data_IF_599525996344
#
_entry.id   IF_599525996344
#
_cell.length_a   1.000
_cell.length_b   1.000
_cell.length_c   1.000
_cell.angle_alpha   90.00
_cell.angle_beta   90.00
_cell.angle_gamma   90.00
#
_symmetry.space_group_name_H-M   'P 1'
#
loop_
_entity.id
_entity.type
_entity.pdbx_description
1 polymer ?
#
# COMPACT_ATOMS: atom_id res chain seq x y z
N UNK A 1 -13.47 20.64 12.05
CA UNK A 1 -13.16 19.42 11.59
C UNK A 1 -13.67 19.28 10.39
N UNK A 2 -12.94 18.73 10.01
CA UNK A 2 -13.50 18.59 8.26
C UNK A 2 -15.05 17.89 8.41
N UNK A 3 -15.66 18.34 8.02
CA UNK A 3 -17.22 17.38 7.61
C UNK A 3 -17.53 16.48 6.85
N UNK A 4 -17.02 17.05 5.30
CA UNK A 4 -16.91 16.41 3.73
C UNK A 4 -15.95 17.13 3.06
N UNK A 5 -15.39 16.10 2.39
CA UNK A 5 -14.57 16.30 1.40
C UNK A 5 -14.78 15.68 -0.62
N UNK A 6 -14.67 17.56 -1.04
CA UNK A 6 -15.18 16.86 -2.50
C UNK A 6 -13.68 16.61 -2.99
N UNK A 7 -14.19 15.25 -4.13
CA UNK A 7 -13.39 15.18 -4.67
C UNK A 7 -12.71 15.80 -6.15
N UNK A 8 -12.20 15.01 -6.95
CA UNK A 8 -11.28 15.34 -8.17
C UNK A 8 -12.52 15.24 -9.12
N UNK A 9 -13.52 14.30 -8.72
CA UNK A 9 -14.56 13.31 -9.66
C UNK A 9 -16.03 14.37 -9.58
N UNK A 10 -15.39 15.45 -8.93
CA UNK A 10 -16.94 15.93 -8.48
C UNK A 10 -17.96 15.87 -7.22
N UNK A 11 -17.44 14.58 -6.41
CA UNK A 11 -18.30 13.35 -5.49
C UNK A 11 -17.95 14.32 -4.33
N UNK A 12 -18.80 14.41 -3.22
CA UNK A 12 -18.59 14.77 -1.91
C UNK A 12 -18.98 13.95 -0.96
N UNK A 13 -18.22 13.38 -0.16
CA UNK A 13 -17.90 12.61 0.87
C UNK A 13 -18.59 13.14 2.43
N UNK A 14 -18.90 12.00 3.14
CA UNK A 14 -18.70 12.23 4.68
C UNK A 14 -17.37 11.89 5.03
N UNK A 15 -16.79 12.64 6.11
CA UNK A 15 -15.00 12.63 5.80
C UNK A 15 -15.03 11.65 6.61
N UNK A 16 -15.97 10.58 8.09
CA UNK A 16 -15.58 9.40 8.40
C UNK A 16 -15.96 8.83 7.84
N UNK A 17 -17.07 8.45 6.26
CA UNK A 17 -17.55 7.39 5.76
C UNK A 17 -15.96 7.25 4.87
N UNK A 18 -15.43 8.28 3.82
CA UNK A 18 -14.42 8.29 3.82
C UNK A 18 -13.32 7.64 4.15
N UNK A 19 -12.86 7.68 5.63
CA UNK A 19 -11.91 7.30 6.23
C UNK A 19 -12.19 5.65 5.94
N UNK A 20 -13.50 5.50 6.11
CA UNK A 20 -13.37 4.36 7.10
C UNK A 20 -13.13 3.00 5.26
N UNK A 21 -13.40 3.97 4.29
CA UNK A 21 -13.67 3.10 3.01
C UNK A 21 -12.25 2.67 2.32
N UNK A 22 -11.51 4.71 3.09
CA UNK A 22 -10.14 4.22 2.60
C UNK A 22 -9.25 3.10 3.42
N UNK A 23 -9.44 2.38 4.43
CA UNK A 23 -8.94 1.25 4.81
C UNK A 23 -8.85 -0.10 3.96
N UNK A 24 -9.81 -0.54 3.21
CA UNK A 24 -9.96 -0.56 2.04
C UNK A 24 -9.07 -0.47 0.59
N UNK A 25 -8.02 -1.45 0.48
CA UNK A 25 -6.98 -0.99 -0.60
C UNK A 25 -7.20 -0.65 -1.82
N UNK A 26 -8.37 -1.59 -2.68
CA UNK A 26 -9.20 -1.37 -4.01
C UNK A 26 -10.00 -0.31 -4.12
N UNK A 27 -10.15 0.71 -2.92
CA UNK A 27 -10.60 1.85 -2.59
C UNK A 27 -9.74 3.00 -2.31
N UNK A 28 -8.83 2.78 -1.90
CA UNK A 28 -7.46 3.59 -1.81
C UNK A 28 -6.91 3.62 -3.06
N UNK A 29 -6.16 3.10 -3.45
CA UNK A 29 -5.48 3.13 -4.73
C UNK A 29 -6.09 2.60 -6.03
N UNK A 30 -7.49 2.41 -5.80
CA UNK A 30 -8.11 2.37 -7.30
C UNK A 30 -8.84 3.31 -7.50
N UNK A 31 -9.98 3.84 -6.78
CA UNK A 31 -10.58 4.72 -6.75
C UNK A 31 -10.24 6.47 -6.48
N UNK A 32 -9.56 6.31 -5.17
CA UNK A 32 -9.11 7.63 -4.66
C UNK A 32 -7.52 7.82 -5.18
N UNK A 33 -6.89 6.77 -5.95
CA UNK A 33 -5.73 6.96 -6.86
C UNK A 33 -6.13 8.07 -7.91
N UNK A 34 -7.43 7.93 -8.27
CA UNK A 34 -7.97 8.91 -9.50
C UNK A 34 -8.49 10.67 -8.54
N UNK A 35 -9.12 9.76 -7.95
CA UNK A 35 -10.33 10.62 -7.31
C UNK A 35 -9.72 12.03 -6.29
N UNK A 36 -8.28 11.98 -5.81
CA UNK A 36 -7.49 12.64 -4.60
C UNK A 36 -5.97 12.39 -5.15
N UNK A 37 -5.22 13.61 -4.92
CA UNK A 37 -3.93 13.42 -4.93
C UNK A 37 -3.51 12.91 -4.01
N UNK A 38 -2.01 12.71 -3.69
CA UNK A 38 -0.99 11.97 -3.07
C UNK A 38 0.57 12.33 -3.08
N UNK A 39 1.19 12.25 -2.72
CA UNK A 39 2.65 12.81 -2.36
C UNK A 39 3.00 11.99 -3.84
N UNK A 40 2.66 11.04 -4.41
CA UNK A 40 3.48 10.10 -5.01
C UNK A 40 2.93 10.62 -6.44
N UNK A 41 1.34 11.22 -6.23
CA UNK A 41 0.88 12.12 -7.73
C UNK A 41 1.58 13.54 -7.67
N UNK A 42 1.93 14.00 -6.53
CA UNK A 42 2.40 15.22 -6.99
C UNK A 42 3.94 15.07 -7.24
N UNK A 43 4.93 14.21 -6.91
CA UNK A 43 6.20 13.78 -7.15
C UNK A 43 6.41 13.72 -8.62
N UNK A 44 5.19 13.16 -9.49
CA UNK A 44 5.00 12.54 -10.85
C UNK A 44 4.40 14.03 -11.71
N UNK A 45 3.63 14.72 -11.27
CA UNK A 45 2.92 16.19 -11.53
C UNK A 45 4.60 16.67 -11.57
N UNK A 46 5.25 17.14 -10.60
CA UNK A 46 6.46 17.86 -10.69
C UNK A 46 7.45 17.44 -11.66
N UNK A 47 7.98 16.51 -12.06
CA UNK A 47 8.55 15.96 -13.38
C UNK A 47 7.59 16.54 -14.82
N UNK A 48 6.71 16.25 -15.02
CA UNK A 48 5.84 16.87 -15.85
C UNK A 48 4.11 16.01 -16.00
N UNK A 49 3.43 17.22 -16.10
CA UNK A 49 1.83 16.77 -16.40
C UNK A 49 1.36 15.70 -17.40
N UNK A 50 2.66 15.35 -18.56
CA UNK A 50 2.17 14.13 -18.86
C UNK A 50 2.51 13.14 -18.38
N UNK A 51 3.56 12.62 -17.42
CA UNK A 51 4.50 11.60 -16.43
C UNK A 51 3.01 11.52 -15.78
N UNK A 52 2.06 12.66 -15.31
CA UNK A 52 1.28 12.65 -14.23
C UNK A 52 -0.11 11.88 -14.78
N UNK A 53 -0.30 12.46 -15.86
CA UNK A 53 -1.59 11.32 -17.06
C UNK A 53 -1.49 9.99 -17.29
N UNK A 54 -0.28 9.58 -17.96
CA UNK A 54 -0.11 8.43 -18.11
C UNK A 54 0.57 7.17 -16.74
N UNK A 55 0.65 7.89 -15.36
CA UNK A 55 0.58 6.91 -14.38
C UNK A 55 -1.32 6.95 -13.73
N UNK A 56 -2.10 7.61 -14.37
CA UNK A 56 -3.61 7.31 -14.33
C UNK A 56 -4.16 5.90 -15.06
N UNK A 57 -3.07 6.25 -16.31
CA UNK A 57 -3.60 4.76 -17.07
C UNK A 57 -3.08 3.75 -17.21
N UNK A 58 -1.99 3.84 -16.84
CA UNK A 58 -0.65 2.49 -16.72
C UNK A 58 -0.69 2.26 -15.51
N UNK A 59 -0.44 1.20 -15.71
CA UNK A 59 -0.29 -0.27 -14.91
C UNK A 59 1.20 -0.29 -14.09
N UNK A 60 1.31 0.64 -12.90
CA UNK A 60 2.85 0.22 -12.57
C UNK A 60 3.38 -1.24 -12.79
N UNK A 61 4.40 -1.64 -13.22
CA UNK A 61 4.96 -2.59 -13.45
C UNK A 61 5.48 -3.07 -11.80
N UNK A 62 5.26 -4.32 -11.51
CA UNK A 62 5.87 -4.26 -10.44
C UNK A 62 7.53 -4.30 -10.09
N UNK A 63 8.33 -4.16 -9.81
CA UNK A 63 9.64 -4.16 -9.43
C UNK A 63 9.78 -5.23 -8.41
N UNK A 64 10.94 -6.28 -8.42
CA UNK A 64 11.21 -7.23 -7.35
C UNK A 64 11.22 -6.09 -5.78
N UNK A 65 12.18 -5.30 -6.01
CA UNK A 65 12.10 -4.31 -5.11
C UNK A 65 10.74 -4.08 -4.13
N UNK A 66 10.09 -3.16 -4.91
CA UNK A 66 8.90 -2.94 -4.32
C UNK A 66 7.98 -4.56 -4.09
N UNK A 67 8.23 -5.24 -4.62
CA UNK A 67 7.25 -6.15 -4.13
C UNK A 67 8.41 -6.55 -2.71
N UNK A 68 9.42 -6.69 -2.54
CA UNK A 68 9.99 -7.39 -1.16
C UNK A 68 9.45 -6.38 -0.88
N UNK A 69 9.93 -5.02 -0.80
CA UNK A 69 9.36 -4.08 -0.02
C UNK A 69 7.89 -3.97 0.88
N UNK A 70 6.85 -4.56 0.14
CA UNK A 70 5.60 -4.13 0.19
C UNK A 70 5.25 -5.60 1.40
N UNK A 71 6.25 -6.57 1.11
CA UNK A 71 6.19 -7.84 2.05
C UNK A 71 6.69 -7.56 3.48
N UNK A 72 7.81 -6.75 3.32
CA UNK A 72 8.48 -6.87 4.49
C UNK A 72 7.14 -5.38 5.34
N UNK A 73 6.84 -4.78 5.14
CA UNK A 73 6.25 -4.06 5.09
C UNK A 73 4.75 -4.26 5.90
N UNK A 74 4.14 -5.23 5.27
CA UNK A 74 2.74 -6.64 5.74
C UNK A 74 3.42 -6.68 7.33
N UNK A 75 4.42 -7.41 7.21
CA UNK A 75 4.70 -8.09 8.27
C UNK A 75 4.91 -7.35 9.05
N UNK A 76 5.77 -6.00 9.29
CA UNK A 76 5.93 -5.42 10.63
C UNK A 76 4.63 -4.44 10.59
N UNK A 77 3.90 -4.11 9.85
CA UNK A 77 2.63 -3.32 10.09
C UNK A 77 1.82 -3.21 10.07
N UNK A 78 1.11 -4.57 9.19
CA UNK A 78 -0.05 -5.05 9.02
C UNK A 78 -0.26 -6.74 9.37
N UNK A 79 0.71 -7.36 10.62
CA UNK A 79 1.21 -8.55 10.97
C UNK A 79 -0.40 -9.49 10.74
N UNK A 80 -1.24 -8.63 10.90
CA UNK A 80 -2.94 -9.88 10.70
C UNK A 80 -3.28 -9.68 9.14
N UNK A 81 -2.59 -9.29 8.12
CA UNK A 81 -2.63 -10.13 6.93
C UNK A 81 -2.07 -10.83 6.42
N UNK A 82 -0.85 -11.12 6.91
CA UNK A 82 -0.29 -12.59 7.18
C UNK A 82 -0.79 -13.83 6.46
N UNK A 83 -2.11 -14.05 7.04
CA UNK A 83 -3.12 -15.56 6.83
C UNK A 83 -3.48 -15.23 5.69
N UNK A 84 -3.25 -14.10 4.77
CA UNK A 84 -4.33 -13.98 3.67
C UNK A 84 -2.80 -14.34 2.32
N UNK A 85 -2.27 -14.18 2.85
CA UNK A 85 -0.62 -14.44 1.63
C UNK A 85 -0.50 -16.07 1.79
N UNK A 86 -0.79 -16.60 0.29
CA UNK A 86 -0.24 -17.66 0.04
C UNK A 86 1.54 -17.66 -0.34
N UNK A 87 1.71 -18.73 0.19
CA UNK A 87 3.54 -18.89 0.08
C UNK A 87 3.46 -20.16 -0.46
N UNK A 88 4.01 -20.36 -1.63
CA UNK A 88 4.35 -21.62 -2.48
C UNK A 88 5.67 -21.99 -1.93
N UNK A 89 6.06 -23.32 -1.72
CA UNK A 89 7.43 -24.13 -1.56
C UNK A 89 8.17 -24.30 -3.07
N UNK A 90 8.56 -22.89 -3.53
CA UNK A 90 9.53 -23.13 -4.61
C UNK A 90 10.44 -21.61 -4.38
N UNK A 91 11.08 -21.83 -5.08
CA UNK A 91 12.29 -20.40 -5.40
C UNK A 91 12.18 -19.94 -6.32
N UNK A 92 11.52 -20.23 -7.53
CA UNK A 92 11.03 -18.57 -8.99
C UNK A 92 9.57 -18.96 -8.83
N UNK A 93 9.36 -17.63 -9.36
CA UNK A 93 8.15 -17.40 -9.84
C UNK A 93 7.50 -17.88 -11.05
N UNK A 94 8.45 -18.83 -11.83
CA UNK A 94 8.73 -18.94 -13.50
C UNK A 94 8.05 -20.86 -13.00
N UNK A 95 8.09 -21.25 -11.90
CA UNK A 95 7.51 -22.62 -11.92
C UNK A 95 6.20 -22.61 -11.47
N UNK A 96 5.69 -23.27 -12.21
CA UNK A 96 4.32 -24.30 -12.60
C UNK A 96 3.38 -23.94 -11.24
N UNK A 97 4.04 -24.54 -10.14
CA UNK A 97 2.91 -24.53 -9.17
C UNK A 97 2.98 -22.79 -8.55
N UNK A 98 3.36 -22.03 -8.29
CA UNK A 98 3.77 -20.68 -8.28
C UNK A 98 2.48 -19.92 -9.39
N UNK A 99 2.98 -20.72 -10.16
CA UNK A 99 1.73 -19.55 -11.48
C UNK A 99 0.54 -19.86 -11.47
N UNK A 100 0.05 -21.48 -10.78
CA UNK A 100 -1.49 -21.77 -10.41
C UNK A 100 -2.13 -21.06 -9.55
N UNK A 101 -0.76 -21.22 -7.88
CA UNK A 101 -1.34 -20.09 -7.22
C UNK A 101 -1.86 -19.30 -7.13
N UNK A 102 -1.02 -18.07 -7.85
CA UNK A 102 -0.98 -16.85 -8.49
C UNK A 102 -2.21 -16.43 -9.35
N UNK A 103 -3.01 -17.11 -9.68
CA UNK A 103 -4.05 -17.77 -10.84
C UNK A 103 -5.33 -17.75 -9.77
N UNK A 104 -4.57 -18.38 -8.77
CA UNK A 104 -6.37 -18.32 -8.26
C UNK A 104 -6.70 -17.04 -7.22
N UNK A 105 -4.94 -16.60 -5.87
CA UNK A 105 -5.18 -15.93 -5.23
C UNK A 105 -4.52 -14.42 -5.49
N UNK A 106 -4.56 -14.15 -6.82
CA UNK A 106 -3.48 -13.42 -6.90
C UNK A 106 -2.26 -13.19 -6.95
N UNK A 107 -1.38 -12.76 -7.80
CA UNK A 107 0.23 -12.38 -7.71
C UNK A 107 0.77 -11.62 -6.55
N UNK A 108 -0.58 -10.51 -6.20
CA UNK A 108 -0.14 -9.58 -5.12
C UNK A 108 -0.10 -10.45 -3.77
N UNK A 109 -0.58 -11.56 -3.96
CA UNK A 109 -1.06 -12.60 -2.22
C UNK A 109 0.17 -13.55 -2.61
N UNK A 110 0.37 -13.46 -3.57
CA UNK A 110 1.02 -15.55 -4.05
C UNK A 110 2.79 -15.13 -3.78
N UNK A 111 2.99 -15.47 -3.03
CA UNK A 111 5.26 -15.42 -2.91
C UNK A 111 5.46 -16.91 -2.72
N UNK A 112 7.12 -17.06 -3.17
CA UNK A 112 7.38 -18.14 -3.14
C UNK A 112 8.37 -17.92 -1.62
N UNK A 113 8.92 -19.30 -1.27
CA UNK A 113 8.95 -19.35 -0.17
C UNK A 113 10.47 -18.52 0.19
N UNK A 114 11.56 -18.75 -1.12
CA UNK A 114 12.44 -17.62 -0.95
C UNK A 114 12.34 -16.16 -0.72
N UNK A 115 11.51 -16.01 -1.36
CA UNK A 115 10.78 -13.98 -0.84
C UNK A 115 9.97 -14.28 0.79
N UNK A 116 9.58 -14.71 0.44
CA UNK A 116 8.70 -14.50 2.19
C UNK A 116 9.73 -15.18 3.10
N UNK A 117 11.13 -15.77 3.49
CA UNK A 117 11.98 -16.04 4.23
C UNK A 117 12.24 -15.01 4.73
N UNK A 118 13.20 -14.42 2.99
CA UNK A 118 13.47 -13.19 3.17
C UNK A 118 13.09 -11.81 3.69
N UNK A 119 12.01 -11.49 3.48
CA UNK A 119 10.88 -10.86 3.93
C UNK A 119 11.18 -11.09 5.71
N UNK A 120 10.92 -12.08 6.11
CA UNK A 120 10.40 -12.86 7.71
C UNK A 120 11.84 -12.47 8.34
N UNK A 121 13.50 -12.65 7.71
CA UNK A 121 14.37 -11.75 8.37
C UNK A 121 14.71 -10.56 8.27
N UNK A 122 14.37 -9.86 7.69
CA UNK A 122 14.34 -8.70 7.67
C UNK A 122 13.47 -7.96 8.73
N UNK A 123 11.97 -8.62 8.90
CA UNK A 123 10.94 -7.93 9.88
C UNK A 123 11.70 -8.76 11.25
N UNK A 124 12.46 -9.72 10.97
CA UNK A 124 13.03 -10.29 12.15
C UNK A 124 14.00 -8.89 12.87
N UNK A 125 14.88 -8.91 11.95
CA UNK A 125 16.13 -8.46 12.40
C UNK A 125 15.44 -6.64 13.17
N UNK A 126 14.23 -5.79 12.35
CA UNK A 126 14.15 -4.87 13.00
C UNK A 126 13.16 -4.82 14.33
N UNK A 127 12.55 -6.46 14.99
CA UNK A 127 11.75 -6.69 15.66
C UNK A 127 12.91 -6.61 16.90
N UNK A 128 14.04 -7.13 16.28
CA UNK A 128 15.04 -7.19 17.65
C UNK A 128 16.11 -6.31 17.82
N UNK A 129 15.83 -4.97 17.23
CA UNK A 129 16.43 -4.14 17.25
C UNK A 129 15.77 -2.99 18.61
N UNK A 130 16.00 -2.85 19.68
CA UNK A 130 15.10 -2.24 20.16
C UNK A 130 14.59 -0.81 20.16
N UNK A 131 16.00 0.20 19.39
CA UNK A 131 15.33 1.42 18.93
C UNK A 131 14.19 1.71 17.89
N UNK A 132 14.37 0.38 17.11
CA UNK A 132 13.53 0.45 15.79
C UNK A 132 12.46 -0.08 16.01
N UNK A 133 12.29 -0.93 17.12
CA UNK A 133 11.19 -2.02 17.32
C UNK A 133 9.64 -1.19 18.61
N UNK A 134 10.77 0.24 19.36
CA UNK A 134 10.20 1.15 19.63
C UNK A 134 9.07 1.94 18.98
N UNK A 135 9.74 2.43 18.15
CA UNK A 135 9.25 3.46 16.61
C UNK A 135 7.48 2.89 16.28
N UNK A 136 7.65 1.30 16.34
CA UNK A 136 6.50 0.60 15.72
C UNK A 136 5.29 0.13 16.51
N UNK A 137 6.27 -0.25 17.86
CA UNK A 137 5.32 -1.25 18.75
C UNK A 137 4.61 -0.13 19.27
N UNK A 138 2.89 -0.54 19.25
CA UNK A 138 1.98 0.69 19.99
C UNK A 138 1.61 1.57 18.97
N UNK A 139 2.40 1.66 18.38
CA UNK A 139 1.82 2.65 17.25
C UNK A 139 0.89 2.39 16.81
N UNK A 140 -0.39 3.18 16.05
CA UNK A 140 -0.96 2.93 15.05
C UNK A 140 -0.52 2.63 13.63
N UNK A 141 -0.49 2.12 12.86
CA UNK A 141 -0.48 1.92 11.78
C UNK A 141 -1.57 1.66 10.74
N UNK A 142 -1.20 1.87 9.29
CA UNK A 142 -1.59 2.22 7.96
C UNK A 142 -3.05 3.31 8.49
N UNK A 143 -2.78 4.36 9.08
CA UNK A 143 -4.17 5.25 9.54
C UNK A 143 -3.95 5.97 8.30
N UNK A 144 -5.31 6.30 7.73
CA UNK A 144 -5.81 6.96 6.55
C UNK A 144 -6.13 8.26 6.96
N UNK A 145 -5.55 9.27 6.21
CA UNK A 145 -5.96 10.78 6.29
C UNK A 145 -6.02 11.23 5.12
N UNK A 146 -7.24 12.22 5.07
CA UNK A 146 -8.06 12.49 3.99
C UNK A 146 -7.79 14.62 3.99
N UNK A 147 -7.93 15.28 3.59
CA UNK A 147 -7.93 16.76 3.30
C UNK A 147 -7.74 17.50 2.48
N UNK A 148 -8.02 18.58 2.26
CA UNK A 148 -7.90 20.24 1.36
C UNK A 148 -6.52 20.67 1.22
N UNK A 149 -5.56 20.61 0.39
CA UNK A 149 -4.07 21.67 0.26
C UNK A 149 -4.73 22.27 -0.87
N UNK A 150 -4.80 23.48 -0.61
CA UNK A 150 -5.19 24.59 -1.16
C UNK A 150 -6.02 24.11 -2.61
N UNK A 151 -7.38 23.99 -2.18
CA UNK A 151 -8.44 23.83 -2.52
C UNK A 151 -8.73 22.21 -3.43
N UNK A 152 -7.98 21.74 -3.58
CA UNK A 152 -7.26 20.16 -3.85
C UNK A 152 -7.24 19.24 -2.78
N UNK A 153 -8.12 17.84 -2.94
CA UNK A 153 -8.66 16.77 -2.32
C UNK A 153 -7.30 16.00 -2.16
N UNK A 154 -6.94 15.80 -0.96
CA UNK A 154 -5.56 14.90 -0.25
C UNK A 154 -5.66 13.50 0.18
N UNK A 155 -5.25 12.77 -0.18
CA UNK A 155 -5.17 11.77 0.71
C UNK A 155 -3.70 11.09 1.03
N UNK A 156 -3.39 10.30 2.04
CA UNK A 156 -2.52 9.93 2.61
C UNK A 156 -2.47 8.79 3.70
N UNK A 157 -1.88 7.51 3.98
CA UNK A 157 -1.81 6.39 4.56
C UNK A 157 -0.66 7.20 5.42
N UNK A 158 -0.93 7.21 6.52
CA UNK A 158 0.09 7.32 7.78
C UNK A 158 0.70 5.64 8.30
N UNK A 159 2.18 5.31 7.53
CA UNK A 159 2.66 3.84 7.73
C UNK A 159 2.76 3.97 9.72
N UNK A 160 2.49 4.80 10.49
CA UNK A 160 3.21 4.70 12.12
C UNK A 160 2.89 5.95 12.23
N UNK A 161 2.25 6.02 13.33
CA UNK A 161 1.14 7.21 14.01
C UNK A 161 1.19 6.86 15.56
N UNK A 162 2.73 7.61 16.62
CA UNK A 162 1.91 7.95 18.30
C UNK A 162 1.03 8.94 18.33
#
# INVERSE_FOLDING_TARGET
MLKELKLLDGKTWDYNELLDEMLKDDFYYGYLGKAALSSSSLKKLLQSPKAYQSSLTESQTETKALREGKLIHLLLLEPHKEEILTVVPVKSRTAKAYKDAAAIDGPENTFTETEYMAAKRVAKAVKSCPEAWEMIYGAATEVPVAGNIMGLPFRAKADILH
#
